data_IF_714892205781
#
_entry.id   IF_714892205781
#
_cell.length_a   1.000
_cell.length_b   1.000
_cell.length_c   1.000
_cell.angle_alpha   90.00
_cell.angle_beta   90.00
_cell.angle_gamma   90.00
#
_symmetry.space_group_name_H-M   'P 1'
#
loop_
_entity.id
_entity.type
_entity.pdbx_description
1 polymer ?
#
# COMPACT_ATOMS: atom_id res chain seq x y z
N UNK A 1 -31.39 17.21 5.62
CA UNK A 1 -29.82 17.23 4.29
C UNK A 1 -29.06 17.69 5.33
N UNK A 2 -27.73 16.65 6.01
CA UNK A 2 -26.51 17.52 6.34
C UNK A 2 -25.56 16.93 5.38
N UNK A 3 -25.75 17.44 3.62
CA UNK A 3 -24.46 17.48 3.53
C UNK A 3 -23.80 18.12 4.25
N UNK A 4 -23.15 17.40 4.79
CA UNK A 4 -21.10 17.16 5.15
C UNK A 4 -20.38 17.07 4.44
N UNK A 5 -20.18 18.62 4.05
CA UNK A 5 -18.87 19.16 3.29
C UNK A 5 -17.54 18.10 3.04
N UNK A 6 -17.77 16.88 2.53
CA UNK A 6 -16.23 16.27 2.95
C UNK A 6 -15.19 16.71 2.29
N UNK A 7 -14.94 18.12 2.26
CA UNK A 7 -13.88 18.80 1.92
C UNK A 7 -12.53 17.96 1.72
N UNK A 8 -12.41 17.87 0.01
CA UNK A 8 -11.14 16.81 -0.34
C UNK A 8 -9.85 17.32 0.38
N UNK A 9 -9.30 16.29 1.23
CA UNK A 9 -8.66 16.42 2.35
C UNK A 9 -7.34 17.17 0.75
N UNK A 10 -6.36 17.68 1.68
CA UNK A 10 -5.39 18.20 0.72
C UNK A 10 -4.13 17.47 0.87
N UNK A 11 -3.19 17.16 -0.35
CA UNK A 11 -1.77 16.99 -0.64
C UNK A 11 -0.95 16.61 0.40
N UNK A 12 -1.16 17.69 1.39
CA UNK A 12 -0.18 17.98 2.87
C UNK A 12 -0.98 17.65 3.55
N UNK A 13 -2.63 17.72 4.12
CA UNK A 13 -2.72 16.82 5.18
C UNK A 13 -2.27 15.57 4.98
N UNK A 14 -2.96 15.03 3.80
CA UNK A 14 -2.97 13.31 3.72
C UNK A 14 -1.45 13.19 3.79
N UNK A 15 -0.39 13.96 3.63
CA UNK A 15 1.43 13.32 4.03
C UNK A 15 1.27 13.92 5.36
N UNK A 16 1.16 14.94 6.06
CA UNK A 16 0.77 14.79 7.97
C UNK A 16 0.32 13.58 8.58
N UNK A 17 -1.20 13.20 7.83
CA UNK A 17 -1.71 12.29 8.67
C UNK A 17 -1.04 11.03 8.43
N UNK A 18 -0.44 10.79 7.52
CA UNK A 18 0.14 9.20 6.82
C UNK A 18 1.70 9.06 7.78
N UNK A 19 2.34 10.46 8.09
CA UNK A 19 3.48 10.28 8.81
C UNK A 19 2.95 10.14 10.26
N UNK A 20 2.01 11.06 10.62
CA UNK A 20 1.58 10.74 12.06
C UNK A 20 1.65 9.08 12.20
N UNK A 21 0.50 8.39 11.51
CA UNK A 21 0.15 6.84 11.59
C UNK A 21 1.16 5.87 11.66
N UNK A 22 1.87 6.07 10.49
CA UNK A 22 2.96 5.51 10.48
C UNK A 22 4.23 5.80 10.08
N UNK A 23 4.85 7.03 10.34
CA UNK A 23 6.29 7.76 10.23
C UNK A 23 6.48 7.94 8.66
N UNK A 24 7.82 8.59 8.36
CA UNK A 24 8.03 9.14 7.71
C UNK A 24 8.28 7.69 6.41
N UNK A 25 7.92 8.09 5.21
CA UNK A 25 8.39 6.94 4.00
C UNK A 25 9.54 6.78 3.90
N UNK A 26 10.39 5.54 3.23
CA UNK A 26 11.59 5.42 3.13
C UNK A 26 11.65 6.16 1.61
N UNK A 27 13.03 6.08 1.74
CA UNK A 27 13.58 7.34 0.75
C UNK A 27 13.05 6.90 -1.13
N UNK A 28 12.59 7.33 -1.64
CA UNK A 28 12.06 7.08 -3.25
C UNK A 28 13.22 6.33 -3.86
N UNK A 29 13.18 5.28 -4.10
CA UNK A 29 14.25 3.90 -5.32
C UNK A 29 13.76 4.73 -7.04
N UNK A 30 14.90 5.26 -7.16
CA UNK A 30 14.94 5.38 -8.60
C UNK A 30 15.20 4.45 -9.59
N UNK A 31 14.95 4.59 -11.00
CA UNK A 31 15.17 3.45 -11.54
C UNK A 31 16.61 2.83 -12.11
N UNK A 32 17.30 3.83 -11.82
CA UNK A 32 19.10 4.11 -12.25
C UNK A 32 19.41 3.53 -10.71
N UNK A 33 18.87 3.49 -9.37
CA UNK A 33 19.46 3.43 -8.17
C UNK A 33 19.85 1.80 -8.29
N UNK A 34 21.04 1.78 -7.89
CA UNK A 34 21.59 0.20 -6.92
C UNK A 34 20.83 -0.06 -6.01
N UNK A 35 20.71 -1.26 -5.39
CA UNK A 35 19.77 -1.66 -4.53
C UNK A 35 20.05 -2.71 -4.30
N UNK A 36 20.48 -3.05 -2.83
CA UNK A 36 21.10 -4.07 -2.47
C UNK A 36 19.80 -5.04 -1.72
N UNK A 37 19.82 -6.13 -2.31
CA UNK A 37 19.16 -7.13 -1.59
C UNK A 37 19.20 -7.52 -0.32
N UNK A 38 18.01 -7.38 0.84
CA UNK A 38 17.92 -7.93 2.11
C UNK A 38 17.09 -8.60 2.03
N UNK A 39 17.64 -10.17 2.69
CA UNK A 39 16.66 -10.79 3.39
C UNK A 39 15.64 -10.32 4.30
N UNK A 40 14.28 -10.66 3.45
CA UNK A 40 13.56 -10.01 4.20
C UNK A 40 12.79 -11.61 5.00
N UNK A 41 12.30 -11.69 6.45
CA UNK A 41 11.66 -12.94 7.13
C UNK A 41 10.50 -12.89 6.11
N UNK A 42 10.39 -14.18 5.19
CA UNK A 42 9.48 -14.97 4.80
C UNK A 42 8.50 -15.07 6.13
N UNK A 43 6.98 -14.45 5.63
CA UNK A 43 6.36 -13.96 5.90
C UNK A 43 5.42 -15.11 6.54
N UNK A 44 5.68 -15.78 7.62
CA UNK A 44 5.21 -17.26 7.83
C UNK A 44 3.70 -17.04 8.06
N UNK A 45 2.83 -17.30 6.65
CA UNK A 45 1.71 -17.64 6.35
C UNK A 45 1.52 -16.11 5.04
N UNK A 46 0.04 -16.55 4.47
CA UNK A 46 -0.85 -16.10 3.52
C UNK A 46 -1.06 -14.85 4.59
N UNK A 47 -1.07 -13.40 4.03
CA UNK A 47 -1.77 -12.47 4.78
C UNK A 47 -3.53 -12.45 4.57
N UNK A 48 -3.82 -12.62 5.74
CA UNK A 48 -5.43 -12.38 5.80
C UNK A 48 -6.18 -11.67 4.95
N UNK A 49 -5.54 -10.56 3.93
CA UNK A 49 -5.75 -9.65 3.04
C UNK A 49 -5.87 -10.71 1.65
N UNK A 50 -5.44 -11.58 1.46
CA UNK A 50 -4.61 -12.38 -0.02
C UNK A 50 -5.77 -12.52 -0.78
N UNK A 51 -5.82 -12.67 -1.19
CA UNK A 51 -7.19 -13.24 -2.33
C UNK A 51 -7.10 -14.58 -2.32
N UNK A 52 -8.12 -15.49 -1.52
CA UNK A 52 -7.91 -16.76 -1.94
C UNK A 52 -7.77 -17.57 -3.41
N UNK A 53 -7.19 -18.84 -3.13
CA UNK A 53 -7.18 -19.83 -4.81
C UNK A 53 -8.45 -18.89 -5.49
N UNK A 54 -10.03 -19.35 -5.22
CA UNK A 54 -10.91 -19.06 -6.59
C UNK A 54 -11.35 -17.77 -6.82
N UNK A 55 -10.63 -16.36 -5.54
CA UNK A 55 -10.98 -15.34 -5.60
C UNK A 55 -10.03 -14.78 -7.15
N UNK A 56 -8.02 -15.75 -6.71
CA UNK A 56 -7.62 -15.34 -7.66
C UNK A 56 -7.87 -16.00 -9.58
N UNK A 57 -8.17 -16.79 -9.14
CA UNK A 57 -8.61 -18.07 -10.38
C UNK A 57 -10.18 -16.99 -11.13
N UNK A 58 -11.09 -16.40 -10.06
CA UNK A 58 -11.71 -15.69 -10.94
C UNK A 58 -11.53 -14.19 -11.56
N UNK A 59 -10.71 -13.49 -10.57
CA UNK A 59 -9.79 -12.16 -10.96
C UNK A 59 -8.92 -12.32 -12.44
N UNK A 60 -7.91 -13.89 -12.87
CA UNK A 60 -6.83 -13.97 -13.20
C UNK A 60 -6.93 -15.37 -14.63
N UNK A 61 -8.17 -15.55 -14.32
CA UNK A 61 -8.43 -17.16 -15.35
C UNK A 61 -8.45 -16.61 -16.41
N UNK A 62 -8.94 -14.82 -17.08
CA UNK A 62 -9.25 -14.97 -18.36
C UNK A 62 -7.72 -14.45 -19.16
N UNK A 63 -6.90 -15.03 -19.57
CA UNK A 63 -5.25 -15.15 -20.33
C UNK A 63 -5.33 -16.77 -21.48
#
# INVERSE_FOLDING_TARGET
MEDMENEPMTAEEAELSRVERFGALPPRVRPDDMVELAETRSAQGRPVSALNEDEQAIRYAAG
#
